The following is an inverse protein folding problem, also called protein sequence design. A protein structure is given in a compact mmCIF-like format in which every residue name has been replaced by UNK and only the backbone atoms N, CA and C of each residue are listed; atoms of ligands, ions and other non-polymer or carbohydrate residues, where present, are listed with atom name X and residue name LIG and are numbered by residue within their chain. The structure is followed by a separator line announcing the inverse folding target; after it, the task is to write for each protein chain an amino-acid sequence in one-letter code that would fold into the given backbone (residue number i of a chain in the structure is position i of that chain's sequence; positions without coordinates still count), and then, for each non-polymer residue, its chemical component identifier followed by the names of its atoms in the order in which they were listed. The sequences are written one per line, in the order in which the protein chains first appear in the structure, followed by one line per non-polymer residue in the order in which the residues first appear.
data_IF_041667055716
#
_entry.id   IF_041667055716
#
_cell.length_a   1.000
_cell.length_b   1.000
_cell.length_c   1.000
_cell.angle_alpha   90.00
_cell.angle_beta   90.00
_cell.angle_gamma   90.00
#
_symmetry.space_group_name_H-M   'P 1'
#
loop_
_entity.id
_entity.type
_entity.pdbx_description
1 polymer ?
#
# COMPACT_ATOMS: atom_id res chain seq x y z
N UNK A 1 6.46 0.67 -20.54
CA UNK A 1 6.49 1.94 -19.57
C UNK A 1 7.68 1.78 -18.69
N UNK A 2 8.44 2.96 -18.51
CA UNK A 2 9.32 3.11 -17.49
C UNK A 2 9.47 2.57 -16.40
N UNK A 3 9.88 1.68 -15.68
CA UNK A 3 9.82 1.53 -14.29
C UNK A 3 9.99 2.39 -13.36
N UNK A 4 9.24 2.72 -12.09
CA UNK A 4 9.36 3.77 -11.15
C UNK A 4 10.64 3.12 -10.37
N UNK A 5 11.71 3.99 -10.43
CA UNK A 5 12.83 3.61 -9.79
C UNK A 5 12.54 3.57 -8.35
N UNK A 6 12.30 2.64 -7.49
CA UNK A 6 12.60 2.21 -6.17
C UNK A 6 13.56 2.84 -5.25
N UNK A 7 13.71 2.96 -4.02
CA UNK A 7 14.92 3.62 -3.68
C UNK A 7 15.55 2.37 -2.81
N UNK A 8 16.67 2.37 -2.26
CA UNK A 8 17.68 1.12 -2.25
C UNK A 8 17.07 -0.10 -1.21
N UNK A 9 16.68 0.91 -0.15
CA UNK A 9 16.12 -0.39 1.27
C UNK A 9 14.60 -0.98 0.13
N UNK A 10 13.98 -0.01 -0.24
CA UNK A 10 12.52 -0.91 -0.99
C UNK A 10 12.81 -1.79 -2.18
N UNK A 11 14.02 -0.94 -3.03
CA UNK A 11 14.91 -2.11 -4.26
C UNK A 11 15.39 -3.38 -3.88
N UNK A 12 15.84 -3.68 -2.33
CA UNK A 12 16.07 -4.43 -1.83
C UNK A 12 15.05 -5.59 -1.53
N UNK A 13 13.83 -4.91 -1.23
CA UNK A 13 12.40 -5.76 -0.80
C UNK A 13 11.67 -5.97 -2.50
N UNK A 14 11.97 -5.64 -3.48
CA UNK A 14 11.42 -5.82 -4.79
C UNK A 14 11.66 -7.04 -5.45
N UNK A 15 10.40 -7.92 -5.63
CA UNK A 15 11.03 -9.46 -5.94
C UNK A 15 9.62 -9.72 -6.98
N UNK A 16 10.29 -10.93 -7.58
CA UNK A 16 8.72 -11.05 -8.80
C UNK A 16 7.82 -11.80 -7.78
N UNK A 17 6.63 -11.42 -7.87
CA UNK A 17 5.30 -11.93 -7.22
C UNK A 17 5.03 -13.64 -7.32
N UNK A 18 5.74 -13.94 -8.66
CA UNK A 18 5.77 -15.72 -8.96
C UNK A 18 6.47 -16.45 -8.50
N UNK A 19 8.20 -16.19 -9.07
CA UNK A 19 8.99 -16.80 -8.44
C UNK A 19 10.13 -16.40 -7.51
N UNK A 20 10.02 -15.13 -7.16
CA UNK A 20 10.48 -14.54 -5.48
C UNK A 20 11.98 -14.52 -5.90
N UNK A 21 12.25 -14.32 -7.22
CA UNK A 21 13.55 -13.32 -7.96
C UNK A 21 14.11 -11.95 -7.39
N UNK A 22 14.66 -11.34 -6.85
CA UNK A 22 14.88 -10.52 -6.54
C UNK A 22 15.10 -9.52 -7.58
N UNK A 23 14.59 -7.94 -7.53
CA UNK A 23 15.27 -7.15 -8.35
C UNK A 23 16.76 -7.09 -8.96
N UNK A 24 17.27 -7.10 -10.27
CA UNK A 24 19.06 -6.97 -10.15
C UNK A 24 18.88 -5.34 -11.66
N UNK A 25 19.80 -5.69 -11.81
CA UNK A 25 20.35 -4.41 -12.70
C UNK A 25 20.68 -4.84 -14.32
N UNK A 26 20.62 -6.28 -14.29
CA UNK A 26 20.61 -7.02 -15.45
C UNK A 26 19.46 -7.21 -16.06
N UNK A 27 18.91 -7.39 -14.94
CA UNK A 27 17.39 -8.12 -15.54
C UNK A 27 16.28 -7.65 -14.53
N UNK A 28 15.41 -6.71 -14.88
CA UNK A 28 14.99 -5.64 -13.48
C UNK A 28 13.88 -5.78 -13.93
N UNK A 29 12.74 -6.52 -12.74
CA UNK A 29 11.53 -6.97 -13.01
C UNK A 29 10.58 -5.49 -13.55
N UNK A 30 9.76 -6.18 -14.39
CA UNK A 30 8.60 -5.65 -14.95
C UNK A 30 7.61 -5.11 -14.11
N UNK A 31 6.88 -4.24 -14.25
CA UNK A 31 5.62 -3.48 -13.04
C UNK A 31 4.50 -3.62 -13.61
N UNK A 32 3.38 -4.38 -12.90
CA UNK A 32 2.02 -4.52 -13.56
C UNK A 32 1.31 -3.40 -14.01
N UNK A 33 0.50 -3.22 -14.85
CA UNK A 33 -0.27 -1.63 -14.93
C UNK A 33 -1.00 -1.23 -13.84
N UNK A 34 -1.42 -1.88 -12.81
CA UNK A 34 -1.77 -1.39 -11.45
C UNK A 34 -0.67 -0.72 -10.94
N UNK A 35 0.85 -0.92 -11.17
CA UNK A 35 2.03 -0.52 -10.30
C UNK A 35 2.28 -1.31 -9.04
N UNK A 36 1.27 -2.16 -8.54
CA UNK A 36 1.65 -2.59 -6.77
C UNK A 36 2.37 -3.90 -7.26
N UNK A 37 2.30 -4.78 -8.24
CA UNK A 37 3.13 -5.93 -8.56
C UNK A 37 4.17 -5.84 -9.50
N UNK A 38 5.58 -6.72 -9.07
CA UNK A 38 6.37 -6.80 -10.19
C UNK A 38 6.57 -8.43 -10.33
N UNK A 39 7.28 -8.27 -11.74
CA UNK A 39 7.46 -9.71 -12.04
C UNK A 39 8.71 -9.83 -13.08
N UNK A 40 9.43 -10.75 -13.63
CA UNK A 40 10.94 -11.48 -14.29
C UNK A 40 10.13 -10.95 -15.56
N UNK A 41 8.66 -11.50 -16.36
CA UNK A 41 8.48 -11.28 -17.41
C UNK A 41 6.77 -11.64 -17.59
N UNK A 42 6.53 -11.45 -18.96
CA UNK A 42 4.93 -12.12 -18.76
C UNK A 42 4.20 -13.22 -18.74
N UNK A 43 5.52 -14.12 -19.14
CA UNK A 43 4.84 -15.21 -18.40
C UNK A 43 5.10 -15.88 -16.84
N UNK A 44 5.63 -14.95 -15.85
CA UNK A 44 5.78 -15.42 -14.44
C UNK A 44 4.25 -14.34 -14.40
N UNK A 45 3.81 -13.21 -14.55
CA UNK A 45 2.86 -12.43 -14.71
C UNK A 45 1.27 -13.04 -15.00
N UNK A 46 1.28 -14.38 -16.14
CA UNK A 46 0.72 -15.16 -16.75
C UNK A 46 -0.04 -16.12 -15.39
N UNK A 47 1.16 -16.82 -14.78
CA UNK A 47 0.89 -17.69 -14.33
C UNK A 47 0.83 -17.30 -12.13
N UNK A 48 1.02 -16.13 -12.68
CA UNK A 48 0.04 -15.82 -11.38
C UNK A 48 -1.05 -14.70 -11.33
N UNK A 49 -1.73 -14.42 -12.65
CA UNK A 49 -2.55 -13.80 -13.25
C UNK A 49 -3.90 -14.37 -12.24
N UNK A 50 -4.24 -15.32 -11.78
CA UNK A 50 -5.51 -16.09 -10.77
C UNK A 50 -5.64 -15.37 -9.69
N UNK A 51 -4.28 -15.12 -9.01
CA UNK A 51 -4.22 -14.38 -7.67
C UNK A 51 -3.94 -13.07 -7.59
N UNK A 52 -3.45 -12.53 -9.17
CA UNK A 52 -2.98 -10.95 -8.49
C UNK A 52 -4.64 -10.71 -9.19
N UNK A 53 -5.03 -11.09 -10.44
CA UNK A 53 -6.27 -10.02 -11.13
C UNK A 53 -7.20 -9.59 -9.94
N UNK A 54 -7.92 -9.80 -8.74
CA UNK A 54 -8.75 -8.90 -8.15
C UNK A 54 -8.23 -8.35 -7.84
N UNK A 55 -7.13 -8.09 -6.86
CA UNK A 55 -6.15 -7.04 -6.14
C UNK A 55 -5.45 -5.98 -7.58
N UNK A 56 -5.55 -6.63 -8.73
CA UNK A 56 -5.27 -5.72 -10.09
C UNK A 56 -6.66 -5.03 -10.71
N UNK A 57 -7.70 -5.54 -10.40
CA UNK A 57 -8.91 -4.55 -10.97
C UNK A 57 -9.61 -3.67 -9.18
N UNK A 58 -9.47 -3.87 -8.04
CA UNK A 58 -9.27 -3.32 -7.30
C UNK A 58 -8.76 -1.99 -6.69
N UNK A 59 -7.32 -2.31 -7.33
CA UNK A 59 -6.23 -1.02 -7.57
C UNK A 59 -6.95 -0.08 -8.68
N UNK A 60 -7.30 -0.84 -9.96
CA UNK A 60 -8.12 0.07 -10.74
C UNK A 60 -8.96 0.49 -10.53
N UNK A 61 -9.92 0.45 -10.11
CA UNK A 61 -11.39 0.74 -10.01
C UNK A 61 -11.35 1.87 -8.49
N UNK A 62 -9.98 1.51 -7.22
CA UNK A 62 -9.96 3.17 -6.72
C UNK A 62 -9.22 3.94 -7.16
N UNK A 63 -8.56 3.84 -8.33
CA UNK A 63 -8.10 4.66 -8.83
C UNK A 63 -8.69 5.54 -9.96
N UNK A 64 -10.14 5.21 -9.96
CA UNK A 64 -11.36 6.02 -10.78
C UNK A 64 -12.01 6.43 -10.06
N UNK A 65 -12.29 5.46 -8.88
CA UNK A 65 -13.19 5.96 -8.36
C UNK A 65 -12.51 7.90 -7.43
N UNK A 66 -11.55 7.47 -7.14
CA UNK A 66 -10.57 8.78 -6.65
C UNK A 66 -10.77 9.88 -7.95
N UNK A 67 -10.66 9.49 -8.85
CA UNK A 67 -10.89 10.71 -9.90
C UNK A 67 -12.06 11.29 -10.05
N UNK A 68 -12.79 10.37 -9.89
CA UNK A 68 -14.44 10.73 -10.10
C UNK A 68 -14.78 11.41 -8.89
N UNK A 69 -14.30 11.34 -7.86
CA UNK A 69 -14.45 11.87 -6.44
C UNK A 69 -13.64 13.69 -6.19
N UNK A 70 -12.34 13.27 -7.16
CA UNK A 70 -11.95 14.64 -7.05
C UNK A 70 -12.72 15.74 -8.41
N UNK A 71 -12.95 15.28 -9.51
CA UNK A 71 -14.25 15.98 -10.43
C UNK A 71 -15.67 15.99 -9.72
N UNK A 72 -16.08 15.41 -8.22
CA UNK A 72 -17.31 15.89 -7.89
C UNK A 72 -17.42 16.66 -6.56
N UNK A 73 -16.02 16.64 -6.25
CA UNK A 73 -15.86 17.43 -5.04
C UNK A 73 -14.95 18.67 -5.03
N UNK A 74 -14.36 18.62 -5.83
CA UNK A 74 -13.28 19.27 -6.04
C UNK A 74 -11.58 19.21 -5.03
N UNK A 75 -10.59 19.98 -4.86
CA UNK A 75 -9.45 19.95 -4.10
C UNK A 75 -10.59 20.17 -2.66
N UNK A 76 -9.79 19.80 -1.88
CA UNK A 76 -10.25 20.00 -0.21
C UNK A 76 -9.37 21.89 -0.53
N UNK A 77 -9.37 22.30 1.07
CA UNK A 77 -9.68 23.72 1.37
C UNK A 77 -8.19 23.70 1.08
N UNK A 78 -7.34 23.04 1.40
CA UNK A 78 -5.83 23.62 1.40
C UNK A 78 -5.52 23.33 -0.64
N UNK A 79 -6.27 23.40 -1.36
CA UNK A 79 -6.10 22.59 -2.87
C UNK A 79 -5.62 21.21 -3.27
N UNK A 80 -5.27 20.40 -2.24
CA UNK A 80 -4.99 18.67 -2.86
C UNK A 80 -6.13 17.93 -2.81
N UNK A 81 -6.11 17.74 -4.22
CA UNK A 81 -6.77 16.76 -4.51
C UNK A 81 -6.66 14.85 -3.91
N UNK A 82 -7.83 14.50 -3.43
CA UNK A 82 -7.18 12.84 -3.35
C UNK A 82 -6.26 12.33 -4.24
N UNK A 83 -6.05 11.91 -5.73
CA UNK A 83 -5.28 11.75 -6.23
C UNK A 83 -3.37 12.06 -6.54
N UNK A 84 -3.38 13.38 -5.48
CA UNK A 84 -2.35 14.23 -5.05
C UNK A 84 -1.64 13.61 -3.49
N UNK A 85 -3.08 13.53 -3.03
CA UNK A 85 -2.59 12.77 -1.42
C UNK A 85 -2.44 11.43 -1.74
N UNK A 86 -2.90 10.89 -2.21
CA UNK A 86 -2.60 9.31 -2.68
C UNK A 86 -1.57 9.11 -3.27
N UNK A 87 -0.64 9.88 -3.79
CA UNK A 87 0.60 10.15 -4.96
C UNK A 87 1.66 10.10 -4.14
N UNK A 88 1.66 11.16 -2.61
CA UNK A 88 2.15 11.75 -2.13
C UNK A 88 2.55 10.36 -0.98
N UNK A 89 1.65 9.83 -0.76
CA UNK A 89 1.16 9.19 0.69
C UNK A 89 1.81 7.78 0.34
N UNK A 90 1.56 7.05 -1.18
CA UNK A 90 2.52 6.04 -1.81
C UNK A 90 3.80 6.07 -1.69
N UNK A 91 4.33 7.71 -1.82
CA UNK A 91 6.12 7.99 -2.20
C UNK A 91 6.55 7.88 -0.88
N UNK A 92 5.58 8.49 0.65
CA UNK A 92 5.89 8.30 2.07
C UNK A 92 5.89 6.78 2.44
N UNK A 93 5.01 6.20 1.91
CA UNK A 93 5.01 4.80 2.66
C UNK A 93 6.28 3.99 1.90
N UNK A 94 6.90 4.06 0.47
CA UNK A 94 8.06 3.73 0.38
C UNK A 94 9.42 4.10 1.38
N UNK A 95 9.32 5.37 1.79
CA UNK A 95 10.39 6.13 2.08
C UNK A 95 10.45 5.23 3.79
N UNK A 96 9.75 5.26 4.42
CA UNK A 96 9.26 5.10 6.19
C UNK A 96 9.15 2.92 5.68
N UNK A 97 9.45 2.58 4.20
CA UNK A 97 8.76 0.83 4.53
C UNK A 97 9.55 -0.15 5.37
N UNK A 98 10.77 0.22 5.42
CA UNK A 98 11.61 -0.85 6.64
C UNK A 98 11.29 -0.36 8.16
N UNK A 99 10.89 0.57 8.35
CA UNK A 99 10.37 1.18 9.68
C UNK A 99 9.55 1.03 10.28
N UNK A 100 8.07 0.91 9.47
CA UNK A 100 6.97 0.23 9.32
C UNK A 100 6.58 -1.10 9.52
N UNK A 101 7.31 -1.56 8.62
CA UNK A 101 7.83 -3.07 8.40
C UNK A 101 8.17 -3.69 10.44
N UNK A 102 9.16 -2.84 10.99
CA UNK A 102 9.29 -3.77 12.13
C UNK A 102 8.96 -2.67 12.91
N UNK A 103 7.50 -1.57 13.04
CA UNK A 103 6.93 -1.27 13.76
C UNK A 103 5.55 -2.48 13.83
N UNK A 104 5.27 -2.86 12.71
CA UNK A 104 4.40 -3.66 12.91
C UNK A 104 4.46 -4.68 13.15
N UNK A 105 5.77 -5.67 13.25
CA UNK A 105 6.22 -6.65 13.74
C UNK A 105 6.08 -6.79 15.53
N UNK A 106 6.51 -5.87 15.69
CA UNK A 106 6.76 -5.56 17.26
C UNK A 106 5.44 -5.30 17.83
N UNK A 107 4.65 -3.96 17.09
CA UNK A 107 3.19 -4.12 17.73
C UNK A 107 2.29 -5.10 17.61
N UNK A 108 2.65 -5.85 16.91
CA UNK A 108 1.79 -7.35 16.64
C UNK A 108 2.32 -8.69 17.53
N UNK A 109 3.54 -7.91 18.37
CA UNK A 109 4.15 -9.25 18.90
C UNK A 109 4.88 -10.28 18.24
N UNK A 110 4.30 -10.18 16.85
CA UNK A 110 4.84 -11.24 15.86
C UNK A 110 6.01 -12.68 16.55
N UNK A 111 7.01 -12.19 17.12
CA UNK A 111 8.11 -13.14 17.73
C UNK A 111 7.41 -13.95 18.96
N UNK A 112 6.22 -13.87 19.74
CA UNK A 112 5.78 -14.20 20.58
C UNK A 112 4.09 -15.37 20.09
N UNK A 113 3.50 -14.31 19.39
CA UNK A 113 1.71 -14.38 18.85
C UNK A 113 2.39 -14.12 17.60
N UNK A 114 2.44 -15.49 16.39
CA UNK A 114 2.37 -15.44 14.78
C UNK A 114 1.11 -14.78 14.55
N UNK A 115 0.16 -15.86 15.29
CA UNK A 115 -1.58 -15.70 14.65
C UNK A 115 -1.72 -14.01 14.87
N UNK A 116 -1.42 -13.58 15.66
CA UNK A 116 -1.89 -12.15 15.76
C UNK A 116 -1.93 -11.02 14.32
N UNK A 117 -1.09 -11.72 13.33
CA UNK A 117 -0.81 -11.00 11.64
C UNK A 117 -2.03 -11.61 11.04
N UNK A 118 -3.27 -12.63 11.46
CA UNK A 118 -4.28 -12.82 11.14
C UNK A 118 -5.78 -12.11 11.57
N UNK A 119 -5.59 -11.80 13.14
CA UNK A 119 -6.03 -11.13 13.88
C UNK A 119 -6.00 -9.79 14.35
N UNK A 120 -4.96 -8.74 14.07
CA UNK A 120 -4.79 -7.71 14.18
C UNK A 120 -4.30 -6.89 13.59
N UNK A 121 -4.41 -5.27 13.65
CA UNK A 121 -3.94 -4.70 12.50
C UNK A 121 -3.35 -3.98 13.33
N UNK A 122 -2.30 -3.03 12.89
CA UNK A 122 -1.57 -1.59 13.45
C UNK A 122 -2.40 -0.61 13.11
N UNK A 123 -3.24 0.42 13.37
CA UNK A 123 -3.66 1.65 12.98
C UNK A 123 -3.06 2.62 13.22
N UNK A 124 -2.35 3.29 11.84
CA UNK A 124 -2.06 4.77 12.14
C UNK A 124 -2.46 6.14 11.64
N UNK A 125 -2.65 6.82 12.59
CA UNK A 125 -3.73 8.14 12.32
C UNK A 125 -2.96 8.89 11.69
N UNK A 126 -2.94 9.77 10.85
CA UNK A 126 -1.64 10.45 9.86
C UNK A 126 -2.94 11.73 9.29
N UNK A 127 -2.28 12.66 10.04
CA UNK A 127 -2.55 14.48 9.35
C UNK A 127 -1.67 14.56 8.09
N UNK A 128 -2.43 15.22 6.64
CA UNK A 128 -1.36 15.81 6.41
C UNK A 128 -0.51 16.96 6.64
N UNK A 129 0.63 17.23 5.89
CA UNK A 129 0.73 18.65 6.58
C UNK A 129 1.59 19.71 4.99
N UNK A 130 1.53 19.42 4.30
CA UNK A 130 1.21 19.69 2.91
C UNK A 130 0.13 20.16 2.04
N UNK A 131 0.06 21.76 1.06
CA UNK A 131 -1.17 22.14 0.71
C UNK A 131 -0.41 21.62 -1.18
N UNK A 132 -1.52 22.22 -2.21
CA UNK A 132 -1.27 21.86 -2.96
C UNK A 132 -0.02 22.69 -3.68
N UNK A 133 0.29 23.93 -2.76
CA UNK A 133 1.41 24.66 -3.22
C UNK A 133 2.78 24.14 -3.06
N UNK A 134 2.60 23.41 -1.95
CA UNK A 134 3.87 22.51 -1.42
C UNK A 134 4.49 21.95 -1.89
N UNK A 135 5.89 21.78 -2.64
CA UNK A 135 6.66 21.12 -3.95
C UNK A 135 7.39 20.31 -2.65
N UNK A 136 7.45 18.62 -2.57
CA UNK A 136 7.66 17.74 -2.24
C UNK A 136 8.25 16.68 -3.54
N UNK A 137 9.85 17.77 -3.52
CA UNK A 137 10.59 16.61 -4.61
C UNK A 137 11.56 15.77 -3.77
N UNK A 138 12.19 15.79 -2.57
CA UNK A 138 13.10 15.33 -1.74
C UNK A 138 12.77 14.21 -0.98
N UNK A 139 13.32 12.77 -0.78
CA UNK A 139 13.04 12.07 1.05
C UNK A 139 13.07 13.06 1.54
N UNK A 140 13.07 13.64 2.12
CA UNK A 140 13.19 14.23 3.08
C UNK A 140 12.13 15.11 3.14
N UNK A 141 11.50 15.75 2.13
CA UNK A 141 10.08 16.42 1.95
C UNK A 141 9.27 15.87 2.24
N UNK A 142 9.43 14.22 1.54
CA UNK A 142 8.37 13.02 1.21
C UNK A 142 8.15 12.76 2.99
N UNK A 143 8.96 12.48 3.77
CA UNK A 143 9.27 12.02 5.29
C UNK A 143 8.55 12.95 5.86
N UNK A 144 8.45 13.95 5.97
CA UNK A 144 7.48 15.27 6.48
C UNK A 144 6.30 15.24 5.96
N UNK A 145 5.58 15.10 4.81
CA UNK A 145 4.53 15.28 4.47
C UNK A 145 3.67 14.59 5.35
N UNK A 146 3.32 13.88 6.33
CA UNK A 146 2.28 13.52 6.98
C UNK A 146 2.80 13.20 8.74
N UNK A 147 2.33 13.78 9.40
CA UNK A 147 2.44 13.84 10.92
C UNK A 147 1.61 12.99 11.54
N UNK A 148 2.52 11.53 12.18
CA UNK A 148 1.68 10.65 13.04
C UNK A 148 0.74 11.39 14.42
N UNK A 149 -0.37 11.45 14.00
CA UNK A 149 -1.72 11.61 15.42
C UNK A 149 -1.45 11.04 16.63
N UNK A 150 -1.58 9.50 16.42
CA UNK A 150 -2.27 8.36 16.88
C UNK A 150 -1.84 7.14 16.14
N UNK A 151 -1.58 6.16 17.26
CA UNK A 151 -1.18 4.72 16.64
C UNK A 151 -1.10 3.55 17.80
N UNK A 152 -2.61 2.62 17.41
CA UNK A 152 -2.79 1.70 18.30
C UNK A 152 -2.88 0.38 17.59
N UNK A 153 -2.94 -0.63 18.04
CA UNK A 153 -3.10 -1.96 17.89
C UNK A 153 -4.61 -2.69 18.17
N UNK A 154 -5.56 -3.35 17.08
CA UNK A 154 -6.82 -3.35 17.20
C UNK A 154 -7.11 -4.93 16.64
N UNK A 155 -8.50 -5.34 17.02
CA UNK A 155 -8.69 -6.63 16.26
C UNK A 155 -9.11 -6.36 14.69
N UNK A 156 -8.79 -7.12 13.77
CA UNK A 156 -9.21 -6.63 12.37
C UNK A 156 -11.18 -6.16 12.20
N UNK A 157 -11.51 -7.31 13.05
CA UNK A 157 -13.34 -7.00 13.85
C UNK A 157 -13.70 -5.72 14.07
N UNK A 158 -12.25 -5.47 15.40
CA UNK A 158 -12.81 -3.61 15.89
C UNK A 158 -12.71 -2.62 15.18
N UNK A 159 -11.62 -2.57 14.11
CA UNK A 159 -11.05 -1.54 12.88
C UNK A 159 -11.99 -1.76 12.08
N UNK A 160 -12.40 -3.08 11.42
CA UNK A 160 -13.50 -2.74 10.72
C UNK A 160 -14.96 -1.90 10.88
N UNK A 161 -15.17 -2.66 12.38
CA UNK A 161 -16.42 -1.58 13.11
C UNK A 161 -16.21 0.16 12.90
N UNK A 162 -14.82 0.51 12.78
CA UNK A 162 -14.74 2.15 12.80
C UNK A 162 -14.46 2.66 11.20
N UNK A 163 -15.03 1.86 10.11
CA UNK A 163 -15.30 2.39 8.67
C UNK A 163 -16.69 2.45 8.76
N UNK A 164 -16.67 3.92 8.42
CA UNK A 164 -18.13 4.55 8.22
C UNK A 164 -18.62 3.93 7.07
N UNK A 165 -18.10 4.08 6.33
CA UNK A 165 -18.87 3.28 4.52
C UNK A 165 -18.08 2.16 4.41
N UNK A 166 -19.83 1.11 4.18
CA UNK A 166 -20.04 -0.06 4.36
C UNK A 166 -18.77 -0.51 3.20
N UNK A 167 -19.22 -0.09 1.54
CA UNK A 167 -18.26 -0.30 0.59
C UNK A 167 -17.24 -0.39 0.77
N UNK A 168 -15.98 0.49 1.59
CA UNK A 168 -14.70 0.70 1.85
C UNK A 168 -15.20 -0.64 2.69
N UNK A 169 -15.51 -0.80 3.98
CA UNK A 169 -14.98 -2.16 4.85
C UNK A 169 -15.69 -2.94 4.27
N UNK A 170 -16.66 -3.46 3.23
CA UNK A 170 -16.78 -4.68 2.63
C UNK A 170 -15.06 -4.62 1.69
N UNK A 171 -14.68 -3.93 1.13
CA UNK A 171 -13.63 -4.07 0.47
C UNK A 171 -12.44 -4.43 1.28
N UNK A 172 -11.84 -3.97 2.55
CA UNK A 172 -11.40 -3.86 3.48
C UNK A 172 -11.09 -5.18 3.79
N UNK A 173 -12.64 -5.90 4.29
CA UNK A 173 -13.02 -7.20 4.75
C UNK A 173 -12.66 -8.29 3.82
N UNK A 174 -12.82 -8.00 2.60
CA UNK A 174 -12.57 -8.80 1.31
C UNK A 174 -11.04 -9.46 0.84
N UNK A 175 -10.38 -8.13 1.15
CA UNK A 175 -8.81 -7.91 0.70
C UNK A 175 -7.96 -8.46 2.04
N UNK A 176 -8.55 -8.59 3.20
CA UNK A 176 -7.96 -9.20 4.70
C UNK A 176 -8.14 -10.42 4.71
N UNK A 177 -9.39 -11.11 4.14
CA UNK A 177 -9.82 -12.50 4.12
C UNK A 177 -8.66 -12.69 2.88
N UNK A 178 -8.54 -12.57 2.07
CA UNK A 178 -7.74 -13.01 0.88
C UNK A 178 -6.74 -12.95 0.98
N UNK A 179 -5.80 -12.24 2.06
CA UNK A 179 -4.74 -12.44 2.21
C UNK A 179 -4.05 -13.78 3.07
N UNK A 180 -5.47 -13.35 4.29
CA UNK A 180 -5.82 -15.01 5.46
C UNK A 180 -5.26 -16.12 4.82
N UNK A 181 -6.57 -16.21 3.72
CA UNK A 181 -7.15 -17.26 3.25
C UNK A 181 -5.76 -17.86 1.97
N UNK A 182 -4.83 -17.05 1.70
CA UNK A 182 -3.69 -17.22 1.15
C UNK A 182 -2.23 -17.67 1.33
N UNK A 183 -2.30 -17.22 2.71
CA UNK A 183 -1.40 -17.27 3.96
C UNK A 183 -1.42 -18.88 4.95
N UNK A 184 -2.58 -18.83 4.78
CA UNK A 184 -3.20 -20.67 5.12
C UNK A 184 -2.37 -21.62 4.16
N UNK A 185 -2.43 -21.22 3.36
CA UNK A 185 -1.67 -22.40 1.58
C UNK A 185 0.22 -22.34 1.99
N UNK A 186 0.44 -21.75 2.40
CA UNK A 186 1.94 -21.95 2.68
C UNK A 186 2.61 -22.79 3.83
#
# INVERSE_FOLDING_TARGET
MPSVQLKPGAQSLKQCQHCFRSDSKEQPLLSCSCKRAHYCNQACQRANWKQHKPNCETNRNTRKAMRERDQALGPANDGVTFEQAEKVFTKWIQVFKPVLTVALVNALELQAHLNRCFTHVLVMNLSRTFTASTTLRTDAQIAKAFKLEDTFVVSIEEALRTIPNDELRLGLRSGIDGVIERAKEI
#
